data_IF_998541207473
#
_entry.id   IF_998541207473
#
_cell.length_a   1.000
_cell.length_b   1.000
_cell.length_c   1.000
_cell.angle_alpha   90.00
_cell.angle_beta   90.00
_cell.angle_gamma   90.00
#
_symmetry.space_group_name_H-M   'P 1'
#
loop_
_entity.id
_entity.type
_entity.pdbx_description
1 polymer ?
#
# COMPACT_ATOMS: atom_id res chain seq x y z
N UNK A 1 5.72 -5.59 -16.83
CA UNK A 1 6.00 -6.53 -16.24
C UNK A 1 5.71 -7.95 -16.17
N UNK A 2 6.24 -8.54 -15.66
CA UNK A 2 6.10 -10.25 -15.90
C UNK A 2 5.25 -10.71 -14.94
N UNK A 3 4.25 -11.67 -14.61
CA UNK A 3 4.42 -12.59 -12.82
C UNK A 3 5.07 -13.98 -13.48
N UNK A 4 5.66 -14.34 -12.54
CA UNK A 4 6.00 -15.83 -12.55
C UNK A 4 6.03 -16.62 -11.58
N UNK A 5 5.56 -18.10 -11.57
CA UNK A 5 5.63 -18.76 -10.31
C UNK A 5 6.11 -20.32 -10.37
N UNK A 6 5.69 -21.16 -9.18
CA UNK A 6 5.99 -22.32 -9.08
C UNK A 6 4.64 -22.87 -7.95
N UNK A 7 4.24 -24.08 -8.42
CA UNK A 7 3.63 -24.96 -7.13
C UNK A 7 4.99 -25.47 -6.59
N UNK A 8 4.90 -24.86 -5.19
CA UNK A 8 5.63 -25.67 -4.10
C UNK A 8 5.23 -26.44 -3.34
N UNK A 9 3.45 -26.82 -3.19
CA UNK A 9 3.15 -27.59 -2.22
C UNK A 9 2.12 -28.17 -2.93
N UNK A 10 1.60 -29.45 -3.61
CA UNK A 10 -0.05 -29.78 -3.57
C UNK A 10 0.39 -31.59 -3.56
N UNK A 11 -0.74 -31.43 -2.24
CA UNK A 11 -0.84 -32.55 -1.80
C UNK A 11 -1.99 -32.82 -0.83
N UNK A 12 -2.41 -34.31 -0.61
CA UNK A 12 -2.98 -34.31 0.39
C UNK A 12 -2.19 -35.02 2.23
N UNK A 13 -2.29 -34.63 3.00
CA UNK A 13 -1.81 -35.04 3.98
C UNK A 13 -3.49 -35.79 4.86
N UNK A 14 -2.86 -37.29 5.32
CA UNK A 14 -3.81 -38.01 6.19
C UNK A 14 -3.65 -37.67 7.70
N UNK A 15 -4.19 -37.60 8.73
CA UNK A 15 -4.05 -37.94 9.88
C UNK A 15 -5.02 -38.06 10.57
N UNK A 16 -4.65 -39.49 11.66
CA UNK A 16 -5.66 -39.96 11.99
C UNK A 16 -5.74 -39.67 13.77
N UNK A 17 -7.09 -38.98 13.96
CA UNK A 17 -6.59 -38.84 15.54
C UNK A 17 -7.70 -39.58 16.70
N UNK A 18 -6.75 -40.62 17.50
CA UNK A 18 -7.76 -41.43 18.69
C UNK A 18 -8.31 -40.76 19.50
N UNK A 19 -9.76 -40.60 18.69
CA UNK A 19 -10.46 -40.26 20.24
C UNK A 19 -11.47 -41.56 20.99
N UNK A 20 -10.87 -41.27 22.79
CA UNK A 20 -10.97 -42.50 23.57
C UNK A 20 -12.96 -42.47 23.22
N UNK A 21 -13.29 -43.74 23.38
CA UNK A 21 -14.57 -44.11 23.55
C UNK A 21 -15.61 -43.93 22.09
N UNK A 22 -14.86 -43.55 20.93
CA UNK A 22 -15.48 -42.96 19.70
C UNK A 22 -14.61 -43.36 18.77
N UNK A 23 -13.20 -44.15 19.01
CA UNK A 23 -12.80 -44.87 17.73
C UNK A 23 -11.57 -43.62 17.18
N UNK A 24 -11.19 -43.95 15.74
CA UNK A 24 -9.88 -43.12 15.19
C UNK A 24 -11.09 -42.52 14.16
N UNK A 25 -10.85 -40.99 14.29
CA UNK A 25 -11.23 -40.26 13.22
C UNK A 25 -10.00 -39.59 12.72
N UNK A 26 -10.20 -40.44 10.85
CA UNK A 26 -9.18 -39.95 9.52
C UNK A 26 -9.43 -38.34 9.47
N UNK A 27 -8.64 -37.53 9.08
CA UNK A 27 -8.84 -35.90 8.73
C UNK A 27 -7.71 -35.94 7.53
N UNK A 28 -8.44 -35.74 6.45
CA UNK A 28 -7.75 -35.66 4.99
C UNK A 28 -7.51 -34.27 5.11
N UNK A 29 -6.43 -33.29 4.45
CA UNK A 29 -5.83 -32.10 4.76
C UNK A 29 -5.10 -32.05 3.39
N UNK A 30 -6.35 -31.14 2.12
CA UNK A 30 -5.38 -30.74 0.91
C UNK A 30 -4.73 -29.47 1.13
N UNK A 31 -3.43 -29.52 0.31
CA UNK A 31 -2.66 -27.94 0.93
C UNK A 31 -2.52 -27.62 -0.58
N UNK A 32 -2.07 -26.32 -0.73
CA UNK A 32 -1.49 -26.02 -2.38
C UNK A 32 -0.52 -24.95 -2.02
N UNK A 33 0.83 -24.81 -2.58
CA UNK A 33 1.56 -23.72 -1.78
C UNK A 33 1.75 -22.74 -3.24
N UNK A 34 1.77 -21.60 -3.57
CA UNK A 34 2.25 -21.00 -4.64
C UNK A 34 3.21 -20.30 -4.16
N UNK A 35 4.27 -20.31 -4.97
CA UNK A 35 5.69 -19.17 -4.69
C UNK A 35 5.32 -18.34 -6.29
N UNK A 36 5.27 -17.01 -5.99
CA UNK A 36 5.44 -16.10 -7.44
C UNK A 36 5.88 -15.42 -7.13
N UNK A 37 6.24 -14.56 -8.35
CA UNK A 37 7.50 -13.00 -8.70
C UNK A 37 7.50 -12.20 -9.51
N UNK A 38 6.91 -11.02 -9.37
CA UNK A 38 7.08 -9.87 -10.08
C UNK A 38 8.24 -9.69 -10.36
N UNK A 39 8.28 -9.78 -11.99
CA UNK A 39 9.84 -9.69 -12.51
C UNK A 39 9.55 -8.30 -13.06
N UNK A 40 9.99 -7.31 -13.40
CA UNK A 40 10.39 -5.98 -14.06
C UNK A 40 10.93 -6.11 -15.61
N UNK A 41 10.48 -5.90 -16.58
CA UNK A 41 10.76 -6.71 -18.10
C UNK A 41 12.06 -5.75 -18.70
N UNK A 42 11.58 -4.09 -17.56
CA UNK A 42 12.77 -3.57 -18.09
C UNK A 42 14.73 -4.00 -17.76
N UNK A 43 14.63 -4.52 -16.33
CA UNK A 43 15.99 -4.71 -16.36
C UNK A 43 16.18 -6.13 -15.80
N UNK A 44 15.02 -7.04 -15.91
CA UNK A 44 14.97 -8.35 -15.19
C UNK A 44 14.76 -8.63 -13.85
N UNK A 45 14.74 -7.55 -13.09
CA UNK A 45 15.14 -7.61 -11.50
C UNK A 45 13.99 -8.19 -10.97
N UNK A 46 13.81 -8.74 -9.48
CA UNK A 46 12.38 -9.22 -8.82
C UNK A 46 12.10 -7.85 -8.17
N UNK A 47 10.90 -7.34 -8.26
CA UNK A 47 10.37 -6.57 -7.94
C UNK A 47 9.68 -6.63 -6.82
N UNK A 48 8.75 -8.08 -6.79
CA UNK A 48 7.90 -8.30 -5.63
C UNK A 48 7.99 -10.19 -5.70
N UNK A 49 8.03 -10.70 -3.94
CA UNK A 49 7.59 -11.91 -4.41
C UNK A 49 6.55 -12.13 -3.14
N UNK A 50 6.12 -13.12 -3.49
CA UNK A 50 4.50 -13.89 -3.35
C UNK A 50 4.75 -15.08 -2.47
N UNK A 51 3.93 -15.69 -1.29
CA UNK A 51 3.78 -17.14 -1.34
C UNK A 51 2.54 -16.81 -0.73
N UNK A 52 1.67 -17.88 -1.43
CA UNK A 52 0.29 -18.11 -1.26
C UNK A 52 -0.16 -19.44 -1.09
N UNK A 53 -0.84 -19.90 -0.11
CA UNK A 53 -1.44 -20.87 0.24
C UNK A 53 -2.96 -20.96 0.19
N UNK A 54 -3.13 -22.33 0.26
CA UNK A 54 -4.27 -23.06 0.22
C UNK A 54 -4.81 -23.92 1.31
N UNK A 55 -5.70 -24.44 1.82
CA UNK A 55 -5.90 -25.29 2.36
C UNK A 55 -7.75 -25.90 2.74
N UNK A 56 -7.56 -27.33 2.62
CA UNK A 56 -9.13 -27.44 2.77
C UNK A 56 -9.27 -28.62 3.25
N UNK A 57 -9.92 -29.15 4.46
CA UNK A 57 -9.80 -29.93 5.52
C UNK A 57 -10.92 -30.58 5.34
N UNK A 58 -11.37 -32.05 5.32
CA UNK A 58 -12.46 -32.82 5.53
C UNK A 58 -12.18 -34.53 6.31
N UNK A 59 -13.28 -35.10 7.18
CA UNK A 59 -13.25 -35.69 8.17
C UNK A 59 -14.35 -36.65 8.18
N UNK A 60 -13.38 -38.18 7.40
CA UNK A 60 -14.27 -39.46 7.23
C UNK A 60 -14.50 -39.96 6.16
N UNK A 61 -13.90 -40.83 5.32
CA UNK A 61 -14.39 -41.62 4.14
C UNK A 61 -15.44 -41.38 3.49
N UNK A 62 -15.47 -40.35 2.73
CA UNK A 62 -17.27 -40.16 1.83
C UNK A 62 -16.94 -39.30 0.80
N UNK A 63 -15.92 -39.00 0.61
CA UNK A 63 -15.75 -38.04 -0.77
C UNK A 63 -14.50 -38.64 -1.79
N UNK A 64 -14.53 -38.72 -2.83
CA UNK A 64 -14.08 -39.63 -3.72
C UNK A 64 -12.26 -38.83 -3.89
N UNK A 65 -11.47 -39.26 -3.13
CA UNK A 65 -10.28 -38.95 -3.16
C UNK A 65 -9.02 -39.58 -4.06
N UNK A 66 -9.57 -40.60 -4.32
CA UNK A 66 -8.65 -41.36 -4.99
C UNK A 66 -8.67 -42.43 -5.94
N UNK A 67 -9.41 -42.83 -6.65
CA UNK A 67 -10.22 -43.70 -7.41
C UNK A 67 -11.11 -43.54 -8.89
N UNK A 68 -11.19 -42.36 -9.59
CA UNK A 68 -12.04 -42.53 -10.69
C UNK A 68 -11.26 -42.82 -11.87
N UNK A 69 -11.33 -43.98 -12.32
CA UNK A 69 -10.83 -44.38 -13.77
C UNK A 69 -11.44 -42.45 -14.98
N UNK A 70 -10.35 -42.18 -15.22
CA UNK A 70 -10.42 -41.22 -15.87
C UNK A 70 -10.68 -39.51 -14.86
N UNK A 71 -9.21 -39.26 -13.91
CA UNK A 71 -9.11 -38.42 -13.11
C UNK A 71 -9.03 -37.07 -14.65
N UNK A 72 -9.59 -36.07 -14.48
CA UNK A 72 -9.70 -34.70 -15.06
C UNK A 72 -8.86 -33.70 -14.67
N UNK A 73 -8.08 -32.84 -14.67
CA UNK A 73 -8.01 -31.63 -13.96
C UNK A 73 -8.99 -30.61 -14.61
N UNK A 74 -10.07 -30.72 -15.28
CA UNK A 74 -10.43 -29.70 -16.36
C UNK A 74 -12.27 -29.92 -16.06
N UNK A 75 -12.83 -30.23 -14.90
CA UNK A 75 -13.83 -30.86 -14.50
C UNK A 75 -14.39 -30.25 -13.40
N UNK A 76 -15.64 -30.02 -13.42
CA UNK A 76 -16.19 -29.63 -11.88
C UNK A 76 -16.17 -31.08 -11.20
N UNK A 77 -15.29 -31.83 -10.96
CA UNK A 77 -15.24 -33.31 -10.25
C UNK A 77 -13.91 -32.82 -9.66
N UNK A 78 -12.89 -32.15 -9.94
CA UNK A 78 -11.64 -31.56 -9.73
C UNK A 78 -11.59 -30.10 -8.72
N UNK A 79 -12.78 -29.44 -9.26
CA UNK A 79 -13.24 -28.26 -8.80
C UNK A 79 -13.90 -28.46 -7.36
N UNK A 80 -14.26 -29.64 -7.23
CA UNK A 80 -15.01 -29.84 -5.57
C UNK A 80 -14.29 -30.37 -4.63
N UNK A 81 -13.04 -31.23 -5.75
CA UNK A 81 -12.24 -31.96 -4.66
C UNK A 81 -11.96 -31.16 -3.57
N UNK A 82 -11.54 -31.53 -2.34
CA UNK A 82 -10.24 -31.21 -1.45
C UNK A 82 -9.11 -30.36 -2.06
N UNK A 83 -8.25 -31.12 -3.23
CA UNK A 83 -7.62 -30.35 -3.94
C UNK A 83 -7.50 -29.10 -4.71
N UNK A 84 -8.35 -29.67 -5.56
CA UNK A 84 -9.36 -28.27 -6.49
C UNK A 84 -9.93 -27.10 -5.44
N UNK A 85 -10.18 -27.53 -4.60
CA UNK A 85 -11.27 -26.76 -3.22
C UNK A 85 -9.32 -25.53 -3.09
N UNK A 86 -8.55 -26.59 -2.47
CA UNK A 86 -7.25 -25.65 -1.66
C UNK A 86 -6.38 -25.25 -3.14
N UNK A 87 -6.34 -25.65 -4.22
CA UNK A 87 -5.90 -24.69 -5.39
C UNK A 87 -6.35 -23.42 -5.66
N UNK A 88 -7.74 -23.49 -5.28
CA UNK A 88 -8.88 -21.77 -5.49
C UNK A 88 -8.71 -21.22 -4.89
N UNK A 89 -8.46 -21.92 -3.54
CA UNK A 89 -8.15 -20.65 -2.35
C UNK A 89 -6.58 -20.21 -2.48
N UNK A 90 -5.82 -21.22 -3.03
CA UNK A 90 -4.46 -20.39 -2.87
C UNK A 90 -4.18 -19.17 -4.31
N UNK A 91 -4.86 -19.57 -5.20
CA UNK A 91 -5.24 -18.66 -6.27
C UNK A 91 -5.54 -17.33 -5.95
N UNK A 92 -7.01 -17.21 -4.73
CA UNK A 92 -7.33 -16.25 -4.36
C UNK A 92 -6.60 -15.68 -3.74
N UNK A 93 -6.19 -16.73 -2.72
CA UNK A 93 -5.19 -15.67 -1.62
C UNK A 93 -3.82 -15.11 -2.20
N UNK A 94 -3.46 -15.20 -3.43
CA UNK A 94 -2.27 -14.98 -4.45
C UNK A 94 -3.04 -13.01 -4.86
N UNK A 95 -3.92 -13.67 -5.67
CA UNK A 95 -4.38 -12.44 -6.35
C UNK A 95 -5.02 -10.96 -5.03
N UNK A 96 -5.41 -11.40 -4.22
CA UNK A 96 -5.40 -10.97 -2.93
C UNK A 96 -4.32 -9.65 -2.51
N UNK A 97 -3.17 -10.84 -2.27
CA UNK A 97 -1.76 -10.41 -2.23
C UNK A 97 -1.38 -9.13 -2.87
N UNK A 98 -1.37 -9.74 -4.33
CA UNK A 98 -0.81 -8.95 -5.16
C UNK A 98 -1.91 -7.60 -5.13
N UNK A 99 -3.11 -7.68 -5.04
CA UNK A 99 -3.82 -6.60 -4.95
C UNK A 99 -3.64 -5.80 -4.03
N UNK A 100 -3.06 -6.07 -2.65
CA UNK A 100 -2.67 -5.38 -1.83
C UNK A 100 -1.81 -4.57 -1.99
N UNK A 101 -0.53 -5.55 -2.55
CA UNK A 101 0.66 -4.54 -2.65
C UNK A 101 0.58 -3.46 -4.27
N UNK A 102 0.01 -4.23 -4.66
CA UNK A 102 -0.13 -2.72 -5.74
C UNK A 102 -0.99 -1.86 -5.58
N UNK A 103 -1.49 -1.72 -5.07
CA UNK A 103 -2.81 -0.92 -3.52
C UNK A 103 -1.73 -0.09 -3.09
N UNK A 104 -1.15 -1.03 -2.13
CA UNK A 104 0.15 -0.04 -1.11
C UNK A 104 0.78 0.67 -2.10
N UNK A 105 1.88 0.18 -2.97
CA UNK A 105 2.78 0.67 -4.11
C UNK A 105 1.72 2.25 -4.79
N UNK A 106 0.77 1.86 -5.07
CA UNK A 106 0.00 2.98 -5.82
C UNK A 106 -0.23 4.23 -4.55
N UNK A 107 -0.36 4.09 -3.26
CA UNK A 107 -0.77 4.70 -2.80
C UNK A 107 0.87 5.51 -2.41
N UNK A 108 1.44 4.88 -1.91
CA UNK A 108 3.23 5.43 -2.28
C UNK A 108 3.49 6.19 -2.93
N UNK A 109 2.75 5.60 -4.23
CA UNK A 109 3.31 6.78 -5.73
C UNK A 109 2.77 8.01 -5.31
N UNK A 110 1.37 7.59 -5.09
CA UNK A 110 0.18 8.46 -5.08
C UNK A 110 0.78 9.96 -4.06
N UNK A 111 1.42 9.38 -2.81
CA UNK A 111 1.88 9.97 -1.41
C UNK A 111 2.93 10.85 -1.95
N UNK A 112 3.75 10.63 -2.40
CA UNK A 112 5.13 10.40 -3.16
C UNK A 112 4.51 11.75 -4.30
N UNK A 113 3.86 12.23 -4.70
CA UNK A 113 3.18 12.57 -5.74
C UNK A 113 2.13 13.76 -5.33
N UNK A 114 1.50 13.40 -4.32
CA UNK A 114 0.66 14.63 -3.75
C UNK A 114 0.99 15.37 -2.64
N UNK A 115 2.38 16.53 -2.12
CA UNK A 115 2.86 17.02 -1.04
C UNK A 115 1.85 17.30 -0.12
N UNK A 116 2.41 17.05 1.30
CA UNK A 116 1.61 16.78 2.48
C UNK A 116 1.58 18.68 2.65
N UNK A 117 0.31 19.14 2.03
CA UNK A 117 -0.09 20.53 2.02
C UNK A 117 -1.05 20.98 2.71
N UNK A 118 -0.85 21.92 3.73
CA UNK A 118 -2.08 22.62 4.47
C UNK A 118 -2.11 24.39 3.92
N UNK A 119 -2.08 24.99 4.27
CA UNK A 119 -2.17 26.57 4.62
C UNK A 119 -2.00 27.55 6.15
N UNK A 120 -1.35 28.36 5.68
CA UNK A 120 -0.88 29.05 6.90
C UNK A 120 -2.39 29.78 7.53
N UNK A 121 -2.60 29.52 8.75
CA UNK A 121 -4.10 29.62 9.36
C UNK A 121 -3.66 31.25 10.01
N UNK A 122 -1.87 31.43 10.71
CA UNK A 122 -2.12 32.71 11.86
C UNK A 122 -0.52 33.13 11.43
N UNK A 123 0.24 34.12 11.56
CA UNK A 123 1.26 35.03 11.08
C UNK A 123 1.64 35.63 12.66
N UNK A 124 2.76 35.33 13.24
CA UNK A 124 3.20 36.29 14.05
C UNK A 124 4.66 36.43 14.43
N UNK A 125 5.19 37.49 13.49
CA UNK A 125 6.66 37.87 13.46
C UNK A 125 7.10 36.66 12.59
N UNK A 126 8.37 35.85 12.83
CA UNK A 126 8.68 34.61 12.43
C UNK A 126 8.07 33.32 12.49
N UNK A 127 6.80 33.50 13.51
CA UNK A 127 6.21 32.29 14.04
C UNK A 127 4.91 32.09 13.05
N UNK A 128 4.53 31.01 12.69
CA UNK A 128 4.06 30.21 11.70
C UNK A 128 3.31 29.56 12.42
N UNK A 129 1.43 29.79 12.16
CA UNK A 129 0.74 28.46 12.32
C UNK A 129 0.10 27.79 11.58
N UNK A 130 0.64 26.88 11.07
CA UNK A 130 0.17 25.64 9.79
C UNK A 130 -1.37 24.68 10.03
N UNK A 131 -2.10 25.20 9.40
CA UNK A 131 -3.57 24.04 9.68
C UNK A 131 -3.72 22.82 9.39
N UNK A 132 -1.94 22.38 9.65
CA UNK A 132 -1.49 20.82 9.14
C UNK A 132 -1.00 20.31 9.91
N UNK A 133 -1.09 19.06 11.18
CA UNK A 133 -0.85 18.42 11.76
C UNK A 133 -0.74 17.05 12.50
N UNK A 134 0.01 16.47 13.20
CA UNK A 134 -0.08 14.91 12.94
C UNK A 134 -1.03 13.95 12.31
N UNK A 135 -2.02 14.17 12.37
CA UNK A 135 -2.71 13.51 11.81
C UNK A 135 -3.26 13.52 10.03
N UNK A 136 -2.49 14.69 10.11
CA UNK A 136 -2.25 14.57 8.09
C UNK A 136 -0.74 13.87 8.32
N UNK A 137 0.41 13.20 9.03
CA UNK A 137 1.10 13.25 9.23
C UNK A 137 2.28 13.79 8.81
N UNK A 138 2.30 15.20 9.06
CA UNK A 138 3.58 16.30 9.91
C UNK A 138 4.01 15.53 10.85
N UNK A 139 5.49 16.46 10.42
CA UNK A 139 6.03 16.22 11.77
C UNK A 139 7.19 16.51 12.51
N UNK A 140 7.88 16.46 13.42
CA UNK A 140 8.97 17.57 13.70
C UNK A 140 10.08 17.48 13.19
N UNK A 141 10.78 18.89 12.83
CA UNK A 141 11.85 18.68 12.00
C UNK A 141 11.90 18.81 10.60
N UNK A 142 10.64 18.82 9.99
CA UNK A 142 10.68 19.28 8.29
C UNK A 142 10.15 20.32 7.70
N UNK A 143 10.74 20.51 6.58
CA UNK A 143 10.86 21.88 6.28
C UNK A 143 9.71 21.86 5.48
N UNK A 144 9.20 23.34 5.68
CA UNK A 144 7.97 23.83 4.76
C UNK A 144 8.01 24.73 4.19
N UNK A 145 7.65 24.72 2.30
CA UNK A 145 7.71 25.54 2.09
C UNK A 145 6.33 26.38 1.67
N UNK A 146 6.34 28.01 1.73
CA UNK A 146 5.07 28.62 1.93
C UNK A 146 5.01 29.69 0.43
N UNK A 147 4.04 29.11 -0.53
CA UNK A 147 3.60 29.42 -1.65
C UNK A 147 2.53 30.03 -1.83
N UNK A 148 2.56 31.16 -2.58
CA UNK A 148 1.46 31.80 -2.79
C UNK A 148 1.03 31.40 -4.26
N UNK A 149 -0.01 31.56 -4.70
CA UNK A 149 -1.04 31.32 -5.78
C UNK A 149 -0.65 32.67 -6.77
N UNK A 150 -0.40 32.71 -7.71
CA UNK A 150 -0.60 34.21 -8.32
C UNK A 150 -1.16 34.23 -9.95
N UNK A 151 -1.76 32.74 -10.34
CA UNK A 151 -2.55 32.60 -11.22
C UNK A 151 -2.80 31.87 -11.12
N UNK A 152 -4.21 31.63 -11.49
CA UNK A 152 -5.23 30.54 -11.81
C UNK A 152 -5.37 30.57 -13.44
N UNK A 153 -5.47 29.25 -14.09
CA UNK A 153 -5.69 29.37 -15.60
C UNK A 153 -7.29 28.40 -15.69
N UNK A 154 -7.89 28.77 -16.20
CA UNK A 154 -9.13 28.32 -15.91
C UNK A 154 -9.88 28.06 -17.49
N UNK A 155 -10.22 27.07 -17.89
CA UNK A 155 -11.20 26.44 -19.04
C UNK A 155 -11.90 27.51 -19.48
N UNK A 156 -12.12 28.57 -20.77
CA UNK A 156 -12.59 28.68 -20.88
C UNK A 156 -13.62 29.14 -21.54
N UNK A 157 -14.03 27.78 -21.28
CA UNK A 157 -15.67 27.52 -21.82
C UNK A 157 -16.44 26.89 -20.78
N UNK A 158 -15.67 26.22 -19.72
CA UNK A 158 -15.81 25.44 -18.92
C UNK A 158 -16.00 26.37 -17.51
N UNK A 159 -15.60 27.27 -17.41
CA UNK A 159 -14.95 27.80 -16.04
C UNK A 159 -13.92 27.06 -15.16
N UNK A 160 -13.76 25.51 -15.01
CA UNK A 160 -13.14 24.70 -14.68
C UNK A 160 -11.88 25.20 -14.41
N UNK A 161 -11.37 24.81 -13.05
CA UNK A 161 -9.79 25.49 -12.50
C UNK A 161 -9.06 24.56 -13.49
N UNK A 162 -8.10 24.54 -14.29
CA UNK A 162 -7.03 23.43 -14.98
C UNK A 162 -5.99 23.97 -14.13
N UNK A 163 -5.46 25.04 -13.97
CA UNK A 163 -4.27 24.79 -13.23
C UNK A 163 -3.83 25.96 -12.26
N UNK A 164 -3.13 26.16 -11.70
CA UNK A 164 -2.60 26.51 -10.34
C UNK A 164 -1.08 27.05 -10.56
N UNK A 165 -1.09 28.42 -11.02
CA UNK A 165 0.80 28.39 -10.78
C UNK A 165 0.76 29.08 -9.32
N UNK A 166 1.77 28.91 -8.62
CA UNK A 166 2.23 28.76 -7.20
C UNK A 166 4.07 29.46 -7.27
N UNK A 167 4.43 30.39 -6.74
CA UNK A 167 5.70 30.69 -6.26
C UNK A 167 6.41 30.92 -5.06
N UNK A 168 7.12 30.28 -4.65
CA UNK A 168 7.59 30.01 -3.16
C UNK A 168 7.74 31.57 -2.92
N UNK A 169 7.55 32.12 -1.49
CA UNK A 169 7.60 33.26 -0.56
C UNK A 169 8.15 32.99 0.21
N UNK A 170 8.71 31.38 0.88
CA UNK A 170 9.35 31.50 2.22
C UNK A 170 9.71 29.94 2.30
N UNK A 171 10.80 29.41 2.77
CA UNK A 171 10.70 28.42 3.65
C UNK A 171 11.02 28.79 5.07
N UNK A 172 10.21 27.38 5.72
CA UNK A 172 10.19 27.37 7.52
C UNK A 172 10.53 26.51 7.84
N UNK A 173 10.87 26.20 8.95
CA UNK A 173 11.14 24.70 9.77
C UNK A 173 10.20 24.57 11.01
N UNK A 174 9.64 22.70 10.78
CA UNK A 174 8.17 23.07 12.27
C UNK A 174 9.09 22.21 13.38
N UNK A 175 8.86 23.30 14.09
CA UNK A 175 9.45 22.95 15.78
C UNK A 175 8.87 22.20 16.28
N UNK A 176 6.97 22.21 16.40
CA UNK A 176 5.93 21.57 17.10
C UNK A 176 5.22 21.14 16.01
N UNK A 177 4.33 19.89 16.97
CA UNK A 177 3.02 19.74 16.12
C UNK A 177 2.25 19.12 17.09
N UNK A 178 0.95 19.06 16.63
CA UNK A 178 -0.43 19.13 17.56
C UNK A 178 -1.33 18.39 16.65
N UNK A 179 -2.06 17.50 16.47
CA UNK A 179 -3.21 16.71 16.03
C UNK A 179 -3.78 17.58 15.00
N UNK A 180 -3.82 18.74 15.14
CA UNK A 180 -5.08 19.55 13.78
C UNK A 180 -3.63 20.84 13.23
N UNK A 181 -2.61 21.29 13.81
CA UNK A 181 -1.91 22.20 13.33
C UNK A 181 -0.35 21.84 13.96
N UNK A 182 0.26 22.66 12.90
CA UNK A 182 1.84 22.54 13.63
C UNK A 182 2.16 23.72 13.41
N UNK A 183 3.50 24.46 13.94
CA UNK A 183 4.10 25.64 14.71
C UNK A 183 5.27 25.37 13.64
N UNK A 184 5.33 26.41 12.99
CA UNK A 184 6.71 26.27 11.83
C UNK A 184 7.73 27.92 11.71
N UNK A 185 9.21 28.21 12.35
CA UNK A 185 9.54 28.71 12.35
C UNK A 185 10.09 29.37 10.84
N UNK A 186 9.94 30.55 10.41
CA UNK A 186 10.41 31.24 8.95
C UNK A 186 11.84 31.03 8.87
N UNK A 187 12.97 30.18 8.12
CA UNK A 187 14.32 30.47 7.75
C UNK A 187 14.30 31.51 6.86
N UNK A 188 13.77 31.74 5.76
CA UNK A 188 14.03 32.21 4.62
C UNK A 188 12.83 33.02 4.03
N UNK A 189 13.04 34.43 3.40
CA UNK A 189 11.55 35.19 2.87
C UNK A 189 12.69 34.98 1.63
N UNK A 190 12.05 35.50 0.36
CA UNK A 190 12.15 35.35 -1.01
C UNK A 190 11.84 37.11 -0.95
N UNK A 191 13.24 37.60 -1.77
CA UNK A 191 13.17 39.29 -1.48
C UNK A 191 11.82 40.36 -1.65
N UNK A 192 11.30 40.84 -1.17
CA UNK A 192 10.22 41.68 -1.57
C UNK A 192 9.17 41.21 -1.03
N UNK A 193 8.86 39.70 -0.48
CA UNK A 193 7.65 39.12 -0.23
C UNK A 193 6.94 39.32 1.33
N UNK A 194 6.27 39.18 1.42
CA UNK A 194 5.49 38.55 3.35
C UNK A 194 4.72 38.13 2.94
N UNK A 195 4.90 37.02 4.06
CA UNK A 195 4.21 35.90 4.42
C UNK A 195 3.02 36.60 4.38
N UNK A 196 1.59 35.64 4.08
CA UNK A 196 0.13 36.23 4.56
C UNK A 196 -0.71 35.06 4.87
N UNK A 197 -1.53 34.88 5.88
CA UNK A 197 -2.60 34.10 5.98
C UNK A 197 -3.39 33.72 4.63
N UNK A 198 -3.74 32.43 4.64
CA UNK A 198 -3.88 31.68 3.74
C UNK A 198 -3.09 31.19 2.26
N UNK A 199 -1.95 31.61 2.54
CA UNK A 199 -0.80 30.76 1.85
C UNK A 199 -0.80 29.66 2.16
N UNK A 200 -0.06 28.76 0.85
CA UNK A 200 0.05 27.41 0.98
C UNK A 200 1.15 26.71 1.74
N UNK A 201 0.91 26.07 2.52
CA UNK A 201 2.15 25.61 2.93
C UNK A 201 2.23 24.18 2.86
N UNK A 202 3.37 23.97 2.18
CA UNK A 202 3.57 22.50 1.42
C UNK A 202 4.68 21.65 2.31
N UNK A 203 4.71 20.91 3.01
CA UNK A 203 5.82 20.00 3.91
C UNK A 203 6.58 19.12 2.81
N UNK A 204 8.13 19.32 2.69
CA UNK A 204 9.11 18.96 2.21
C UNK A 204 9.94 17.87 3.55
N UNK A 205 9.50 16.98 2.80
CA UNK A 205 10.25 15.21 3.82
C UNK A 205 11.61 15.39 3.97
N UNK A 206 12.23 16.12 5.16
CA UNK A 206 13.70 16.29 4.77
C UNK A 206 14.10 14.85 5.11
N UNK A 207 14.62 14.39 3.91
CA UNK A 207 15.94 13.13 3.82
C UNK A 207 16.81 13.72 4.25
N UNK A 208 16.87 12.74 5.58
CA UNK A 208 17.89 12.72 6.39
C UNK A 208 19.32 12.83 5.82
N UNK A 209 20.08 14.16 5.77
CA UNK A 209 21.18 13.98 5.14
C UNK A 209 22.31 12.65 5.39
N UNK A 210 22.62 12.19 4.52
CA UNK A 210 23.69 10.79 3.90
C UNK A 210 24.51 11.25 5.50
N UNK A 211 24.38 10.54 6.42
CA UNK A 211 25.22 10.68 8.01
C UNK A 211 26.93 10.50 7.03
N UNK A 212 27.67 11.72 7.44
CA UNK A 212 28.77 12.33 7.27
C UNK A 212 29.93 11.05 7.20
N UNK A 213 30.60 11.29 6.17
CA UNK A 213 31.86 9.97 5.87
C UNK A 213 33.11 10.47 7.13
#
# INVERSE_FOLDING_TARGET
>A
DRVTGKVSEFGINENGVLIPGKGTVTQYKARTTLDLRLISVADAAIISTWTATGSETSYNLGVNILGIPNFSFSGRQFEESLLGKSTRQAVNSAADMIRRDVRAQAIQEHAARTPLAGKVADVDGNDLVLNIGSLAGMEIGWSVDILRVHKQVRDPDTGELLMEKRARIATAFVYSVEEKYSRAQVLMIEPGEQIAIGDVAEAQKTESAPAGQ
#
